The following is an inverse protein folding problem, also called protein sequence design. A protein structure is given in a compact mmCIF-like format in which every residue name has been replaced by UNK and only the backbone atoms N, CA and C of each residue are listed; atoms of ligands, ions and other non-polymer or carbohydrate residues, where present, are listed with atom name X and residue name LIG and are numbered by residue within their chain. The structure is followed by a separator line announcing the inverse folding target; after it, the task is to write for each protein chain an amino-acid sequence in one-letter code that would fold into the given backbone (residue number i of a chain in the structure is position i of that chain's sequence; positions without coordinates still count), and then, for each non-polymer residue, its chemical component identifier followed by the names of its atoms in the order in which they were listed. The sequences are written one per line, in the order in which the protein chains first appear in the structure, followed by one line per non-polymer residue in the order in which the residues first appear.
data_IF_383986215478
#
_entry.id   IF_383986215478
#
_cell.length_a   1.000
_cell.length_b   1.000
_cell.length_c   1.000
_cell.angle_alpha   90.00
_cell.angle_beta   90.00
_cell.angle_gamma   90.00
#
_symmetry.space_group_name_H-M   'P 1'
#
loop_
_entity.id
_entity.type
_entity.pdbx_description
1 polymer ?
#
# COMPACT_ATOMS: atom_id res chain seq x y z
N UNK A 1 12.03 25.57 -5.66
CA UNK A 1 12.00 24.42 -5.76
C UNK A 1 12.96 23.68 -3.94
N UNK A 2 13.84 24.18 -3.55
CA UNK A 2 14.48 23.66 -2.34
C UNK A 2 13.61 23.74 -1.19
N UNK A 3 13.07 24.49 -0.53
CA UNK A 3 11.96 24.23 0.65
C UNK A 3 10.73 22.89 -0.08
N UNK A 4 10.43 22.91 -1.00
CA UNK A 4 9.29 21.43 -1.55
C UNK A 4 9.76 20.30 -0.53
N UNK A 5 11.39 19.76 -1.58
CA UNK A 5 12.47 18.60 -0.85
C UNK A 5 12.30 18.65 0.16
N UNK A 6 12.05 19.78 1.16
CA UNK A 6 12.94 19.69 2.38
C UNK A 6 11.32 19.26 3.24
N UNK A 7 10.53 19.66 2.36
CA UNK A 7 8.98 19.47 3.24
C UNK A 7 8.45 18.02 3.20
N UNK A 8 8.71 16.97 1.95
CA UNK A 8 8.59 15.72 1.43
C UNK A 8 9.77 14.89 2.53
N UNK A 9 11.20 15.42 2.30
CA UNK A 9 11.63 14.42 3.41
C UNK A 9 11.17 14.65 5.34
N UNK A 10 10.57 15.35 5.59
CA UNK A 10 10.71 15.65 6.75
C UNK A 10 9.04 14.65 6.92
N UNK A 11 8.24 14.62 5.96
CA UNK A 11 6.96 14.21 6.40
C UNK A 11 7.34 12.64 5.93
N UNK A 12 8.40 12.21 4.93
CA UNK A 12 8.47 11.16 4.95
C UNK A 12 9.37 10.71 6.02
N UNK A 13 10.06 11.49 7.12
CA UNK A 13 10.77 10.87 8.05
C UNK A 13 9.67 10.74 9.26
N UNK A 14 8.88 11.83 9.34
CA UNK A 14 7.80 11.49 10.35
C UNK A 14 6.71 10.36 10.40
N UNK A 15 6.60 9.87 8.83
CA UNK A 15 5.52 8.60 9.12
C UNK A 15 6.52 7.55 8.97
N UNK A 16 8.19 7.07 9.20
CA UNK A 16 9.22 6.13 9.06
C UNK A 16 8.88 6.10 11.18
N UNK A 17 9.04 7.19 11.57
CA UNK A 17 8.62 6.95 12.92
C UNK A 17 8.14 6.73 13.92
N UNK A 18 6.85 7.30 13.29
CA UNK A 18 4.87 6.93 13.53
C UNK A 18 4.99 5.04 13.32
N UNK A 19 5.03 5.09 11.91
CA UNK A 19 5.01 3.38 12.24
C UNK A 19 5.93 2.58 12.77
N UNK A 20 7.13 2.79 12.91
CA UNK A 20 8.38 2.34 13.98
C UNK A 20 7.79 1.96 15.03
N UNK A 21 7.53 3.42 16.03
CA UNK A 21 6.46 3.09 17.37
C UNK A 21 5.69 2.22 17.19
N UNK A 22 4.90 2.58 16.32
CA UNK A 22 3.72 1.69 16.68
C UNK A 22 3.72 0.78 16.22
N UNK A 23 5.00 -0.08 15.46
CA UNK A 23 4.98 -2.08 15.36
C UNK A 23 5.62 -2.21 16.88
N UNK A 24 6.35 -1.31 17.00
CA UNK A 24 7.16 -1.70 18.82
C UNK A 24 6.40 -1.56 19.68
N UNK A 25 5.36 -1.05 19.72
CA UNK A 25 4.35 -1.39 20.89
C UNK A 25 3.07 -2.58 20.45
N UNK A 26 2.81 -2.67 19.21
CA UNK A 26 2.11 -3.71 18.33
C UNK A 26 3.22 -4.72 19.09
N UNK A 27 4.27 -5.11 18.90
CA UNK A 27 5.37 -6.24 19.04
C UNK A 27 4.92 -6.38 21.14
N UNK A 28 5.11 -5.28 21.68
CA UNK A 28 4.80 -5.40 22.79
C UNK A 28 3.56 -5.80 23.52
N UNK A 29 2.75 -5.52 23.08
CA UNK A 29 1.31 -5.70 23.46
C UNK A 29 0.62 -7.57 23.28
N UNK A 30 2.02 -7.85 22.13
CA UNK A 30 1.86 -9.47 22.14
C UNK A 30 3.08 -10.08 22.98
N UNK A 31 3.62 -9.24 23.49
CA UNK A 31 4.54 -9.80 24.37
C UNK A 31 3.89 -9.47 25.75
N UNK A 32 3.17 -9.26 26.04
CA UNK A 32 2.14 -9.20 27.10
C UNK A 32 1.16 -9.94 27.45
N UNK A 33 0.59 -10.36 26.05
CA UNK A 33 -0.80 -11.19 25.68
C UNK A 33 0.29 -12.57 26.14
N UNK A 34 1.55 -12.65 26.25
CA UNK A 34 2.19 -13.88 26.43
C UNK A 34 2.69 -15.19 25.35
N UNK A 35 2.40 -14.71 23.99
CA UNK A 35 2.69 -15.24 23.06
C UNK A 35 4.01 -14.85 22.77
N UNK A 36 4.88 -14.08 22.91
CA UNK A 36 6.22 -14.86 22.71
C UNK A 36 7.28 -14.81 23.78
N UNK A 37 7.87 -15.71 23.65
CA UNK A 37 9.03 -16.38 24.88
C UNK A 37 10.19 -15.26 25.55
N UNK A 38 10.03 -15.22 27.05
CA UNK A 38 10.76 -14.48 27.53
C UNK A 38 10.02 -12.71 27.22
N UNK A 39 9.27 -12.64 28.09
CA UNK A 39 7.63 -11.51 28.30
C UNK A 39 8.57 -10.01 28.89
N UNK A 40 9.73 -10.85 30.05
CA UNK A 40 9.85 -10.02 30.72
C UNK A 40 10.92 -8.66 29.55
N UNK A 41 11.70 -9.10 28.57
CA UNK A 41 12.49 -8.46 27.68
C UNK A 41 11.50 -7.59 27.12
N UNK A 42 10.60 -8.23 26.30
CA UNK A 42 9.38 -7.97 25.47
C UNK A 42 8.75 -6.54 25.64
N UNK A 43 8.13 -6.36 26.89
CA UNK A 43 7.33 -5.58 27.87
C UNK A 43 8.05 -4.47 28.31
N UNK A 44 8.99 -4.04 28.68
CA UNK A 44 10.05 -3.57 29.18
C UNK A 44 10.29 -2.02 28.95
N UNK A 45 9.94 -1.19 29.50
CA UNK A 45 9.58 0.53 29.46
C UNK A 45 10.59 1.37 29.97
N UNK A 46 12.00 0.79 30.49
CA UNK A 46 12.45 1.81 30.93
C UNK A 46 13.65 2.38 30.11
N UNK A 47 13.88 3.25 30.14
CA UNK A 47 13.51 4.64 30.71
C UNK A 47 12.68 5.92 30.28
N UNK A 48 12.59 5.13 28.83
CA UNK A 48 11.50 6.24 28.41
C UNK A 48 10.46 5.86 28.40
N UNK A 49 9.99 5.41 28.70
CA UNK A 49 7.73 4.49 28.18
C UNK A 49 7.60 4.16 26.91
N UNK A 50 9.05 4.19 26.35
CA UNK A 50 8.68 3.39 25.00
C UNK A 50 9.66 2.03 24.97
N UNK A 51 8.95 1.31 24.24
CA UNK A 51 9.49 -0.25 24.19
C UNK A 51 10.93 -0.18 23.75
N UNK A 52 11.89 0.03 24.42
CA UNK A 52 13.57 -0.06 23.49
C UNK A 52 13.79 -1.59 23.37
N UNK A 53 13.53 -2.45 24.15
CA UNK A 53 13.93 -3.73 23.37
C UNK A 53 12.79 -4.50 22.39
N UNK A 54 12.05 -4.46 22.09
CA UNK A 54 11.42 -4.24 20.79
C UNK A 54 11.68 -3.45 19.34
N UNK A 55 11.74 -2.30 19.87
CA UNK A 55 12.50 -0.93 18.97
C UNK A 55 13.92 -1.57 18.73
N UNK A 56 14.61 -2.22 19.33
CA UNK A 56 16.04 -2.62 19.28
C UNK A 56 16.24 -3.58 18.24
N UNK A 57 15.24 -4.57 18.36
CA UNK A 57 15.13 -6.60 17.69
C UNK A 57 14.61 -5.64 16.21
N UNK A 58 13.95 -4.66 16.09
CA UNK A 58 13.39 -4.40 14.77
C UNK A 58 14.00 -3.68 14.33
N UNK A 59 14.67 -2.46 14.77
CA UNK A 59 15.72 -1.50 13.97
C UNK A 59 17.12 -2.79 13.59
N UNK A 60 17.50 -3.49 14.41
CA UNK A 60 18.63 -4.48 14.07
C UNK A 60 18.24 -5.39 12.57
N UNK A 61 17.05 -5.72 12.60
CA UNK A 61 16.21 -7.01 12.20
C UNK A 61 16.15 -6.15 10.41
N UNK A 62 15.78 -4.77 10.27
CA UNK A 62 15.57 -4.05 9.49
C UNK A 62 16.84 -3.40 8.82
N UNK A 63 17.62 -3.16 9.90
CA UNK A 63 19.14 -2.97 9.11
C UNK A 63 20.03 -3.68 8.49
N UNK A 64 20.29 -5.39 9.02
CA UNK A 64 20.42 -6.39 8.75
C UNK A 64 19.82 -6.92 7.00
N UNK A 65 18.47 -7.13 7.15
CA UNK A 65 17.93 -6.93 5.70
C UNK A 65 18.27 -5.87 4.84
N UNK A 66 17.83 -4.87 5.45
CA UNK A 66 18.81 -3.92 4.19
C UNK A 66 20.27 -4.46 3.83
N UNK A 67 20.84 -4.13 4.75
CA UNK A 67 22.12 -5.05 4.05
C UNK A 67 22.22 -6.24 3.40
N UNK A 68 21.63 -6.71 3.59
CA UNK A 68 21.91 -8.45 2.98
C UNK A 68 20.92 -8.45 2.05
N UNK A 69 19.56 -8.07 1.81
CA UNK A 69 19.48 -7.80 0.07
C UNK A 69 19.89 -6.76 -0.61
N UNK A 70 20.34 -7.18 -2.04
CA UNK A 70 21.32 -6.42 -3.19
C UNK A 70 20.16 -5.97 -3.57
N UNK A 71 19.86 -4.65 -3.76
CA UNK A 71 19.06 -4.01 -4.46
C UNK A 71 18.77 -4.65 -6.12
N UNK A 72 17.58 -4.73 -6.16
CA UNK A 72 17.01 -5.07 -7.57
C UNK A 72 16.42 -5.65 -7.95
N UNK A 73 15.93 -7.16 -9.27
CA UNK A 73 14.66 -7.61 -9.20
C UNK A 73 14.26 -8.78 -7.48
N UNK A 74 15.65 -9.07 -6.43
CA UNK A 74 15.26 -9.96 -5.42
C UNK A 74 14.66 -9.56 -4.65
N UNK A 75 14.97 -8.06 -4.40
CA UNK A 75 14.29 -6.97 -3.22
C UNK A 75 12.57 -6.88 -3.86
N UNK A 76 12.12 -6.72 -5.04
CA UNK A 76 10.94 -6.18 -5.41
C UNK A 76 10.10 -7.63 -5.51
N UNK A 77 10.88 -8.93 -5.47
CA UNK A 77 9.95 -10.05 -5.17
C UNK A 77 9.72 -10.62 -3.54
N UNK A 78 11.16 -9.93 -3.16
CA UNK A 78 10.71 -10.43 -1.30
C UNK A 78 9.52 -8.93 -1.04
N UNK A 79 9.75 -7.75 -1.23
CA UNK A 79 9.03 -7.21 -1.29
C UNK A 79 7.13 -7.43 -1.47
N UNK A 80 7.29 -8.06 -3.17
CA UNK A 80 6.22 -8.41 -3.26
C UNK A 80 5.20 -9.84 -2.57
N UNK A 81 6.54 -10.19 -1.73
CA UNK A 81 5.84 -11.39 -1.15
C UNK A 81 5.50 -11.16 0.39
N UNK A 82 6.17 -10.47 0.88
CA UNK A 82 5.86 -9.87 2.48
C UNK A 82 4.50 -8.86 2.23
N UNK A 83 4.44 -8.64 0.83
CA UNK A 83 2.68 -7.97 0.84
C UNK A 83 1.53 -8.90 0.93
N UNK A 84 1.67 -10.26 0.52
CA UNK A 84 0.54 -11.49 0.41
C UNK A 84 0.33 -11.30 1.81
N UNK A 85 0.94 -12.26 3.11
CA UNK A 85 0.48 -12.29 4.53
C UNK A 85 -0.63 -10.97 4.72
N UNK A 86 -0.06 -9.64 4.50
CA UNK A 86 -0.97 -8.69 5.02
C UNK A 86 -2.38 -8.32 4.10
N UNK A 87 -1.99 -8.60 2.73
CA UNK A 87 -3.44 -9.11 2.35
C UNK A 87 -4.45 -9.96 2.86
N UNK A 88 -3.41 -11.48 3.02
CA UNK A 88 -4.57 -12.39 3.51
C UNK A 88 -4.78 -12.31 5.17
N UNK A 89 -3.98 -11.63 5.75
CA UNK A 89 -4.63 -10.89 7.32
C UNK A 89 -6.00 -10.15 6.79
N UNK A 90 -5.63 -9.20 5.61
CA UNK A 90 -7.16 -8.17 5.77
C UNK A 90 -7.89 -8.77 5.25
N UNK A 91 -7.63 -9.56 4.51
CA UNK A 91 -8.64 -10.56 4.08
C UNK A 91 -10.08 -11.23 4.66
N UNK A 92 -9.08 -11.75 5.89
CA UNK A 92 -9.31 -12.87 6.89
C UNK A 92 -9.92 -11.98 7.88
N UNK A 93 -9.73 -10.83 8.03
CA UNK A 93 -10.88 -9.40 8.96
C UNK A 93 -11.68 -9.88 8.37
N UNK A 94 -11.56 -8.94 6.91
CA UNK A 94 -12.86 -8.58 6.41
C UNK A 94 -14.06 -9.74 6.16
N UNK A 95 -13.85 -11.15 6.24
CA UNK A 95 -14.21 -12.63 6.56
C UNK A 95 -14.83 -12.58 7.47
N UNK A 96 -13.75 -12.48 8.44
CA UNK A 96 -14.24 -12.41 9.77
C UNK A 96 -15.73 -11.36 10.32
N UNK A 97 -15.19 -10.47 10.19
CA UNK A 97 -16.15 -8.98 10.43
C UNK A 97 -17.81 -9.70 9.76
N UNK A 98 -17.82 -10.09 8.39
CA UNK A 98 -19.01 -10.73 7.69
C UNK A 98 -19.50 -12.07 8.63
N UNK A 99 -18.71 -12.78 8.97
CA UNK A 99 -19.12 -14.39 9.55
C UNK A 99 -19.44 -14.29 11.20
N UNK A 100 -18.98 -13.12 11.71
CA UNK A 100 -19.08 -13.12 13.03
C UNK A 100 -19.51 -11.54 13.51
N UNK A 101 -21.28 -10.91 13.08
CA UNK A 101 -21.22 -9.92 13.29
C UNK A 101 -21.02 -9.94 15.22
N UNK A 102 -21.15 -8.37 15.80
CA UNK A 102 -20.93 -8.09 17.13
C UNK A 102 -22.08 -8.17 17.48
N UNK A 103 -22.05 -8.33 19.21
CA UNK A 103 -23.41 -9.07 19.71
C UNK A 103 -24.92 -8.06 19.60
N UNK A 104 -25.05 -8.65 19.19
CA UNK A 104 -26.90 -8.18 18.52
C UNK A 104 -26.93 -7.97 17.26
N UNK A 105 -26.61 -8.99 16.35
CA UNK A 105 -26.72 -9.65 15.12
C UNK A 105 -26.17 -8.40 14.14
N UNK A 106 -26.68 -8.94 12.52
CA UNK A 106 -26.01 -8.17 11.06
C UNK A 106 -27.26 -6.79 11.10
N UNK A 107 -27.88 -6.07 12.02
CA UNK A 107 -28.11 -5.27 11.65
C UNK A 107 -28.52 -4.33 13.24
N UNK A 108 -26.76 -4.43 14.11
CA UNK A 108 -26.61 -3.01 14.85
C UNK A 108 -26.30 -2.42 14.48
N UNK A 109 -27.16 -1.36 14.33
CA UNK A 109 -26.84 0.14 13.98
C UNK A 109 -28.21 0.78 14.10
N UNK A 110 -28.28 2.05 13.54
CA UNK A 110 -29.52 2.96 14.48
C UNK A 110 -30.27 2.77 12.73
N UNK A 111 -30.18 2.25 11.75
CA UNK A 111 -30.48 1.41 10.72
C UNK A 111 -30.80 0.40 10.37
N UNK A 112 -31.76 -0.04 9.85
CA UNK A 112 -32.29 -1.14 9.21
C UNK A 112 -31.89 -1.52 8.68
N UNK A 113 -30.25 -2.03 8.20
CA UNK A 113 -29.75 -2.11 7.24
C UNK A 113 -28.56 -2.78 7.27
N UNK A 114 -28.11 -4.21 6.37
CA UNK A 114 -27.27 -4.52 7.53
C UNK A 114 -25.39 -3.51 7.33
N UNK A 115 -25.29 -3.78 8.53
CA UNK A 115 -24.12 -3.04 9.06
C UNK A 115 -22.88 -2.44 8.42
N UNK A 116 -22.36 -3.19 7.74
CA UNK A 116 -21.66 -3.75 6.67
C UNK A 116 -21.21 -2.87 5.35
N UNK A 117 -22.75 -2.41 5.57
CA UNK A 117 -23.36 -1.33 4.10
C UNK A 117 -22.29 0.21 4.33
N UNK A 118 -22.12 0.19 5.14
CA UNK A 118 -21.74 1.46 5.12
C UNK A 118 -20.08 1.31 5.11
N UNK A 119 -19.35 0.32 5.39
CA UNK A 119 -17.75 -0.02 4.97
C UNK A 119 -18.08 0.04 3.38
N UNK A 120 -18.80 -0.95 3.22
CA UNK A 120 -19.04 -1.62 1.36
C UNK A 120 -19.14 -0.11 0.48
N UNK A 121 -19.92 1.16 1.01
CA UNK A 121 -20.51 2.03 0.34
C UNK A 121 -19.44 2.98 0.35
N UNK A 122 -18.97 3.63 1.33
CA UNK A 122 -17.87 4.55 1.96
C UNK A 122 -16.51 3.93 1.65
N UNK A 123 -15.91 2.61 1.13
CA UNK A 123 -14.90 2.10 0.33
C UNK A 123 -15.15 2.46 -0.96
N UNK A 124 -16.22 2.28 -1.89
CA UNK A 124 -16.56 2.20 -3.18
C UNK A 124 -17.02 3.74 -3.61
N UNK A 125 -17.70 4.84 -2.17
CA UNK A 125 -17.50 6.00 -2.92
C UNK A 125 -15.96 6.53 -3.00
N UNK A 126 -15.25 6.02 -2.02
CA UNK A 126 -13.95 7.06 -2.03
C UNK A 126 -12.91 6.21 -2.91
N UNK A 127 -13.27 4.93 -3.77
CA UNK A 127 -12.42 4.74 -4.77
C UNK A 127 -13.23 5.32 -5.88
N UNK A 128 -14.71 5.34 -5.88
CA UNK A 128 -15.34 6.05 -6.92
C UNK A 128 -14.58 7.35 -7.30
N UNK A 129 -14.55 7.84 -6.74
CA UNK A 129 -13.94 9.73 -6.42
C UNK A 129 -12.82 9.46 -6.60
N UNK A 130 -11.63 8.47 -5.71
CA UNK A 130 -10.13 8.69 -6.23
C UNK A 130 -9.95 8.39 -7.90
N UNK A 131 -10.83 7.53 -8.37
CA UNK A 131 -10.86 6.83 -9.95
C UNK A 131 -11.30 8.34 -10.85
N UNK A 132 -12.18 8.90 -10.39
CA UNK A 132 -12.64 10.19 -11.50
C UNK A 132 -12.06 10.87 -10.91
N UNK A 133 -11.24 11.60 -9.81
CA UNK A 133 -10.49 12.34 -10.18
C UNK A 133 -9.00 11.88 -10.47
N UNK A 134 -8.64 11.27 -10.26
CA UNK A 134 -7.74 10.46 -11.70
C UNK A 134 -8.38 9.95 -12.62
N UNK A 135 -8.88 9.63 -13.04
CA UNK A 135 -9.18 9.65 -14.81
C UNK A 135 -10.17 10.65 -15.53
N UNK A 136 -10.48 11.71 -14.69
CA UNK A 136 -11.09 12.52 -15.20
C UNK A 136 -10.64 13.95 -14.88
N UNK A 137 -10.09 14.27 -13.78
CA UNK A 137 -9.62 15.76 -13.82
C UNK A 137 -8.26 15.90 -13.95
N UNK A 138 -7.40 14.71 -13.80
CA UNK A 138 -5.82 15.07 -14.47
C UNK A 138 -5.87 15.32 -15.77
N UNK A 139 -6.22 14.20 -16.68
CA UNK A 139 -6.05 14.99 -18.15
C UNK A 139 -6.35 15.64 -18.97
N UNK A 140 -7.90 16.47 -17.97
CA UNK A 140 -8.39 17.41 -18.83
C UNK A 140 -7.37 18.59 -17.95
N UNK A 141 -6.72 18.76 -16.92
CA UNK A 141 -6.03 19.65 -16.59
C UNK A 141 -4.59 19.88 -16.95
N UNK A 142 -4.16 18.68 -17.50
CA UNK A 142 -2.63 18.52 -18.00
C UNK A 142 -2.76 18.14 -19.44
N UNK A 143 -3.79 18.18 -20.32
CA UNK A 143 -3.88 18.32 -21.54
C UNK A 143 -3.54 16.91 -21.85
N UNK A 144 -3.26 15.55 -21.39
CA UNK A 144 -3.05 13.96 -21.79
C UNK A 144 -3.73 13.46 -21.83
N UNK A 145 -3.81 12.05 -22.65
CA UNK A 145 -4.59 11.02 -22.91
C UNK A 145 -3.50 9.93 -22.34
N UNK A 146 -4.24 9.06 -21.42
CA UNK A 146 -3.75 7.42 -21.46
C UNK A 146 -3.93 6.57 -22.26
N UNK A 147 -2.65 6.35 -22.88
CA UNK A 147 -2.89 5.15 -23.94
C UNK A 147 -1.88 4.03 -23.23
N UNK A 148 -2.11 2.96 -23.64
CA UNK A 148 -1.41 1.26 -23.12
C UNK A 148 -0.79 1.01 -24.62
N UNK A 149 0.72 1.11 -24.15
CA UNK A 149 1.74 0.94 -25.51
C UNK A 149 1.75 -0.89 -24.98
N UNK A 150 2.01 -1.65 -25.97
CA UNK A 150 2.85 -3.58 -25.72
C UNK A 150 4.40 -2.94 -25.96
N UNK A 151 5.08 -3.25 -24.89
CA UNK A 151 6.48 -3.23 -25.39
C UNK A 151 6.99 -4.71 -25.59
N UNK A 152 7.55 -4.64 -26.63
CA UNK A 152 7.78 -6.45 -26.56
C UNK A 152 9.65 -6.37 -25.92
N UNK A 153 9.67 -6.70 -25.07
CA UNK A 153 11.06 -7.00 -24.59
C UNK A 153 11.95 -8.06 -25.58
N UNK A 154 13.15 -8.19 -25.21
CA UNK A 154 13.92 -8.33 -26.02
C UNK A 154 13.85 -10.44 -26.32
N UNK A 155 12.85 -10.67 -25.38
CA UNK A 155 12.80 -12.32 -25.19
C UNK A 155 11.50 -12.75 -25.26
N UNK A 156 10.54 -11.66 -26.18
CA UNK A 156 8.94 -11.95 -27.06
C UNK A 156 8.37 -11.62 -25.74
N UNK A 157 8.31 -11.06 -24.77
CA UNK A 157 7.14 -11.18 -23.64
C UNK A 157 6.89 -9.42 -24.68
N UNK A 158 5.31 -9.52 -24.46
CA UNK A 158 4.39 -8.18 -24.52
C UNK A 158 4.25 -7.94 -23.26
N UNK A 159 4.52 -6.59 -22.67
CA UNK A 159 4.36 -5.87 -21.47
C UNK A 159 3.44 -4.94 -21.90
N UNK A 160 2.20 -5.01 -20.96
CA UNK A 160 1.33 -3.62 -21.01
C UNK A 160 2.10 -2.27 -20.61
N UNK A 161 2.14 -1.18 -20.94
CA UNK A 161 2.91 0.28 -20.17
C UNK A 161 1.82 0.94 -20.54
N UNK A 162 1.08 1.60 -19.84
CA UNK A 162 0.45 2.75 -19.69
C UNK A 162 1.31 4.41 -19.82
N UNK A 163 1.64 5.12 -21.10
CA UNK A 163 2.03 6.03 -21.50
C UNK A 163 0.99 7.33 -21.35
N UNK A 164 1.31 8.51 -20.50
CA UNK A 164 0.57 9.51 -21.23
C UNK A 164 0.78 10.71 -22.20
N UNK A 165 0.33 10.48 -23.41
CA UNK A 165 0.66 11.13 -24.47
C UNK A 165 -0.16 12.65 -24.37
N UNK A 166 0.21 13.76 -24.42
CA UNK A 166 0.23 14.97 -25.01
C UNK A 166 -0.85 14.72 -26.38
N UNK A 167 -1.59 15.87 -25.42
CA UNK A 167 -2.84 15.76 -26.82
C UNK A 167 -3.01 15.97 -28.32
N UNK A 168 -1.68 17.00 -28.25
CA UNK A 168 -1.02 17.24 -30.04
C UNK A 168 -0.60 16.31 -30.45
N UNK A 169 0.15 15.25 -29.58
CA UNK A 169 0.74 14.31 -30.95
C UNK A 169 -0.05 13.16 -31.06
N UNK A 170 -1.52 13.09 -30.08
CA UNK A 170 -2.81 11.66 -30.19
C UNK A 170 -2.75 11.28 -32.04
N UNK A 171 -2.88 12.79 -32.52
CA UNK A 171 -3.46 12.02 -34.03
C UNK A 171 -2.56 11.13 -34.67
N UNK A 172 -1.53 11.98 -34.62
CA UNK A 172 0.09 11.46 -35.32
C UNK A 172 0.33 10.94 -35.00
N UNK A 173 0.54 10.19 -33.30
CA UNK A 173 0.77 8.50 -33.15
C UNK A 173 -0.02 7.77 -32.86
N UNK A 174 -1.51 8.08 -33.51
CA UNK A 174 -2.51 6.61 -33.48
C UNK A 174 -2.55 6.82 -34.99
N UNK A 175 -2.42 7.49 -36.10
CA UNK A 175 -1.59 7.39 -37.30
C UNK A 175 -0.50 6.22 -37.27
N UNK A 176 0.49 6.15 -36.70
CA UNK A 176 1.60 5.87 -36.43
C UNK A 176 1.45 4.33 -36.00
N UNK A 177 0.74 4.34 -34.84
CA UNK A 177 0.87 2.66 -33.74
C UNK A 177 -1.13 2.46 -33.37
N UNK A 178 -1.55 1.51 -34.52
CA UNK A 178 -2.95 1.18 -34.56
C UNK A 178 -2.79 0.04 -32.89
N UNK A 179 -3.44 0.65 -32.21
CA UNK A 179 -3.89 -0.36 -30.97
C UNK A 179 -4.31 -1.71 -31.42
N UNK A 180 -3.47 -2.48 -31.87
CA UNK A 180 -4.27 -4.22 -32.41
C UNK A 180 -2.98 -4.29 -32.79
N UNK A 181 -1.84 -4.41 -33.58
CA UNK A 181 -0.72 -5.30 -34.01
C UNK A 181 -0.74 -4.00 -35.15
N UNK A 182 0.58 -4.31 -35.81
CA UNK A 182 1.33 -4.16 -36.89
C UNK A 182 0.73 -3.43 -38.13
N UNK A 183 1.40 -2.29 -39.03
CA UNK A 183 1.51 -2.74 -39.91
C UNK A 183 3.35 -2.76 -40.18
N UNK A 184 3.60 -3.91 -41.43
CA UNK A 184 5.14 -4.21 -42.04
C UNK A 184 5.86 -3.03 -41.91
#
# INVERSE_FOLDING_TARGET
MRGLNFLIALSSFGNIIAVQVGLSRQIRECGRQGVLPFTRFWVSTRPFGTPLGPYAVVWFMIALMTLAVPAGNAFTFVNDLSMLPKAAFNFAIAVGIYVYPPDGGQYVGDVSFWYATYAVTGVGIACAIYYALWAHFTPNWKGYNLRQELITLEDGAQSNRLRKVPNEEVEERDAVHVAGGAPY
#
